data_IF_638600671152
#
_entry.id   IF_638600671152
#
_cell.length_a   1.000
_cell.length_b   1.000
_cell.length_c   1.000
_cell.angle_alpha   90.00
_cell.angle_beta   90.00
_cell.angle_gamma   90.00
#
_symmetry.space_group_name_H-M   'P 1'
#
loop_
_entity.id
_entity.type
_entity.pdbx_description
1 polymer ?
#
# COMPACT_ATOMS: atom_id res chain seq x y z
N UNK A 1 -22.96 1.09 17.69
CA UNK A 1 -21.55 1.37 16.97
C UNK A 1 -20.58 1.49 17.89
N UNK A 2 -19.41 0.52 17.83
CA UNK A 2 -18.30 0.97 18.44
C UNK A 2 -17.47 1.87 18.04
N UNK A 3 -16.98 2.93 18.74
CA UNK A 3 -15.89 3.82 18.21
C UNK A 3 -14.69 3.55 18.41
N UNK A 4 -13.87 3.73 17.34
CA UNK A 4 -12.28 3.62 17.70
C UNK A 4 -11.31 4.96 17.56
N UNK A 5 -9.86 5.10 18.27
CA UNK A 5 -9.47 5.75 17.96
C UNK A 5 -8.16 5.05 16.99
N UNK A 6 -7.79 5.94 15.84
CA UNK A 6 -6.84 5.40 15.42
C UNK A 6 -5.43 6.05 15.66
N UNK A 7 -5.43 7.11 16.37
CA UNK A 7 -4.43 8.13 16.90
C UNK A 7 -2.81 7.42 17.01
N UNK A 8 -3.23 6.46 17.69
CA UNK A 8 -1.94 5.43 17.84
C UNK A 8 -1.39 4.71 16.56
N UNK A 9 -2.11 4.68 15.50
CA UNK A 9 -1.63 4.36 14.25
C UNK A 9 -1.05 5.32 13.28
N UNK A 10 -1.62 6.38 13.60
CA UNK A 10 -0.68 7.99 12.79
C UNK A 10 0.34 8.00 13.54
N UNK A 11 0.11 8.02 14.72
CA UNK A 11 1.45 8.66 15.47
C UNK A 11 2.46 6.87 14.73
N UNK A 12 2.53 6.35 14.83
CA UNK A 12 3.04 5.12 14.11
C UNK A 12 3.42 5.34 12.90
N UNK A 13 2.71 6.19 12.20
CA UNK A 13 2.92 6.10 10.48
C UNK A 13 1.81 5.66 9.78
N UNK A 14 0.73 4.81 10.65
CA UNK A 14 -0.25 4.10 9.69
C UNK A 14 -1.11 4.81 9.09
N UNK A 15 -1.24 5.86 9.17
CA UNK A 15 -1.72 7.38 8.80
C UNK A 15 -2.88 7.31 7.71
N UNK A 16 -3.60 6.18 7.31
CA UNK A 16 -4.78 5.46 6.38
C UNK A 16 -5.17 4.58 7.18
N UNK A 17 -6.54 5.00 7.14
CA UNK A 17 -7.30 3.96 7.55
C UNK A 17 -8.70 3.28 7.02
N UNK A 18 -9.49 2.27 6.29
CA UNK A 18 -10.75 2.47 6.18
C UNK A 18 -11.74 1.36 6.26
N UNK A 19 -12.76 1.63 7.26
CA UNK A 19 -13.41 0.43 7.73
C UNK A 19 -14.41 0.30 6.42
N UNK A 20 -15.08 -0.84 5.98
CA UNK A 20 -15.47 -1.43 5.41
C UNK A 20 -16.79 -2.48 5.73
N UNK A 21 -17.82 -2.86 5.44
CA UNK A 21 -18.63 -3.77 5.75
C UNK A 21 -18.25 -4.88 5.26
N UNK A 22 -17.88 -6.08 5.77
CA UNK A 22 -17.21 -7.39 4.80
C UNK A 22 -18.95 -7.52 3.93
N UNK A 23 -20.09 -7.65 4.30
CA UNK A 23 -21.20 -8.19 3.59
C UNK A 23 -21.76 -7.31 2.46
N UNK A 24 -21.05 -5.45 2.27
CA UNK A 24 -21.09 -5.22 1.11
C UNK A 24 -19.78 -5.08 0.25
N UNK A 25 -19.05 -6.04 0.56
CA UNK A 25 -17.76 -6.26 -0.50
C UNK A 25 -18.59 -7.17 -1.59
N UNK A 26 -17.91 -7.43 -3.16
CA UNK A 26 -18.31 -8.18 -3.80
C UNK A 26 -18.42 -9.75 -3.05
N UNK A 27 -19.03 -10.41 -3.19
CA UNK A 27 -18.93 -11.54 -2.82
C UNK A 27 -17.90 -12.23 -2.83
N UNK A 28 -17.47 -12.74 -4.26
CA UNK A 28 -16.05 -13.02 -4.14
C UNK A 28 -15.05 -12.97 -3.40
N UNK A 29 -14.81 -11.59 -3.37
CA UNK A 29 -13.50 -11.30 -2.45
C UNK A 29 -14.08 -11.27 -0.99
N UNK A 30 -15.20 -11.12 -0.37
CA UNK A 30 -15.89 -11.46 1.06
C UNK A 30 -15.56 -12.93 1.43
N UNK A 31 -15.93 -13.65 0.22
CA UNK A 31 -15.73 -14.94 0.63
C UNK A 31 -14.49 -15.65 0.50
N UNK A 32 -13.08 -14.96 -0.18
CA UNK A 32 -11.86 -15.08 -0.22
C UNK A 32 -10.89 -14.92 1.16
N UNK A 33 -11.71 -13.88 1.66
CA UNK A 33 -11.10 -13.06 2.81
C UNK A 33 -11.65 -13.91 4.50
N UNK A 34 -12.74 -14.07 4.24
CA UNK A 34 -13.94 -14.74 5.54
C UNK A 34 -14.47 -16.03 5.04
N UNK A 35 -14.20 -16.91 4.66
CA UNK A 35 -14.87 -18.08 4.12
C UNK A 35 -15.55 -18.54 4.93
N UNK A 36 -15.72 -18.35 6.26
CA UNK A 36 -16.58 -18.67 7.57
C UNK A 36 -17.44 -17.82 7.76
N UNK A 37 -17.28 -16.46 7.25
CA UNK A 37 -18.83 -15.48 8.09
C UNK A 37 -18.54 -14.78 9.44
N UNK A 38 -17.52 -15.40 9.60
CA UNK A 38 -17.38 -14.82 11.55
C UNK A 38 -17.19 -13.35 11.92
N UNK A 39 -16.63 -12.76 10.74
CA UNK A 39 -16.20 -11.03 10.65
C UNK A 39 -17.10 -10.16 10.10
N UNK A 40 -17.65 -8.67 10.47
CA UNK A 40 -18.57 -7.83 10.48
C UNK A 40 -17.64 -6.59 9.60
N UNK A 41 -16.61 -6.85 10.03
CA UNK A 41 -15.92 -5.36 9.28
C UNK A 41 -14.55 -5.92 8.68
N UNK A 42 -13.97 -5.29 7.70
CA UNK A 42 -12.80 -4.92 7.13
C UNK A 42 -12.05 -3.66 7.39
N UNK A 43 -10.63 -3.74 7.93
CA UNK A 43 -10.26 -2.33 8.34
C UNK A 43 -9.02 -2.74 7.62
N UNK A 44 -8.96 -1.48 6.28
CA UNK A 44 -7.51 -1.73 5.60
C UNK A 44 -6.88 -0.65 6.33
N UNK A 45 -5.89 -1.02 6.25
CA UNK A 45 -4.22 -0.34 6.69
C UNK A 45 -3.23 0.65 5.88
N UNK A 46 -3.22 1.41 5.54
CA UNK A 46 -2.09 1.91 4.88
C UNK A 46 -1.26 2.99 5.68
N UNK A 47 -0.25 3.60 4.67
CA UNK A 47 1.02 4.78 5.24
C UNK A 47 1.08 5.45 4.02
N UNK A 48 1.04 6.91 4.40
CA UNK A 48 1.59 7.88 3.31
C UNK A 48 2.93 8.33 3.80
N UNK A 49 3.91 9.25 3.16
CA UNK A 49 4.85 9.51 3.26
C UNK A 49 5.93 8.94 3.72
N UNK A 50 6.62 9.13 4.63
CA UNK A 50 7.81 8.98 5.32
C UNK A 50 7.98 8.03 6.82
N UNK A 51 6.62 9.04 7.22
CA UNK A 51 6.74 8.81 9.23
C UNK A 51 7.04 7.55 9.39
N UNK A 52 6.12 6.36 8.69
CA UNK A 52 6.15 4.60 8.83
C UNK A 52 7.68 4.45 9.41
N UNK A 53 8.25 4.72 8.01
CA UNK A 53 9.55 4.63 7.77
C UNK A 53 10.72 5.31 8.40
N UNK A 54 10.55 6.56 9.25
CA UNK A 54 11.28 6.73 10.43
C UNK A 54 10.96 6.01 11.83
N UNK A 55 9.72 5.90 11.75
CA UNK A 55 9.82 4.87 13.34
C UNK A 55 10.03 3.54 13.00
N UNK A 56 9.84 2.50 12.03
CA UNK A 56 10.32 1.58 11.94
C UNK A 56 11.79 1.50 11.86
N UNK A 57 13.30 2.67 11.20
CA UNK A 57 14.47 2.74 11.45
C UNK A 57 14.71 3.06 13.06
N UNK A 58 13.94 3.88 13.82
CA UNK A 58 13.98 3.88 15.10
C UNK A 58 13.52 2.79 16.15
N UNK A 59 13.22 1.82 15.63
CA UNK A 59 12.73 0.75 16.33
C UNK A 59 13.61 -0.08 16.01
N UNK A 60 14.92 0.18 15.15
CA UNK A 60 15.76 -0.97 15.60
C UNK A 60 15.85 -2.37 14.89
N UNK A 61 14.34 -2.84 14.09
CA UNK A 61 14.07 -4.25 13.86
C UNK A 61 15.53 -4.65 12.53
N UNK A 62 16.04 -5.61 12.88
CA UNK A 62 17.22 -6.12 12.32
C UNK A 62 16.48 -7.53 11.64
N UNK A 63 15.25 -7.30 10.63
CA UNK A 63 14.77 -8.85 10.25
C UNK A 63 14.77 -8.59 8.61
N UNK A 64 14.28 -9.37 8.10
CA UNK A 64 14.04 -9.65 6.70
C UNK A 64 12.92 -8.71 6.34
N UNK A 65 11.75 -8.66 7.38
CA UNK A 65 10.57 -7.77 6.46
C UNK A 65 10.46 -6.77 7.72
N UNK A 66 10.98 -6.11 8.42
CA UNK A 66 10.70 -4.62 9.45
C UNK A 66 9.60 -4.20 9.30
N UNK A 67 9.25 -3.53 8.02
CA UNK A 67 8.21 -3.17 8.04
C UNK A 67 7.06 -3.69 8.08
N UNK A 68 6.48 -5.30 8.06
CA UNK A 68 5.60 -5.89 7.97
C UNK A 68 5.88 -6.43 9.71
N UNK A 69 6.84 -6.45 10.11
CA UNK A 69 6.62 -6.99 11.88
C UNK A 69 6.50 -5.76 12.41
N UNK A 70 6.91 -4.46 12.29
CA UNK A 70 6.63 -3.64 12.76
C UNK A 70 4.90 -3.20 12.56
N UNK A 71 4.66 -3.33 11.68
CA UNK A 71 3.12 -3.08 11.17
C UNK A 71 2.37 -4.00 12.18
N UNK A 72 2.76 -4.98 12.08
CA UNK A 72 1.99 -6.72 13.21
C UNK A 72 1.86 -5.77 14.29
N UNK A 73 2.99 -5.49 15.18
CA UNK A 73 3.11 -4.87 16.39
C UNK A 73 2.18 -3.74 16.90
N UNK A 74 2.59 -2.96 15.79
CA UNK A 74 1.61 -1.72 16.10
C UNK A 74 0.27 -2.05 16.06
N UNK A 75 -0.30 -2.81 15.01
CA UNK A 75 -1.69 -3.40 15.02
C UNK A 75 -1.86 -3.81 16.30
N UNK A 76 -1.47 -5.31 16.58
CA UNK A 76 -1.94 -6.11 18.18
C UNK A 76 -1.90 -4.89 19.26
N UNK A 77 -0.66 -3.76 19.10
CA UNK A 77 -1.06 -3.55 20.71
C UNK A 77 -2.16 -2.32 20.18
N UNK A 78 -2.78 -1.93 18.72
CA UNK A 78 -3.94 -0.84 18.53
C UNK A 78 -5.42 -1.64 19.30
N UNK A 79 -5.09 -2.75 18.52
CA UNK A 79 -6.07 -3.87 18.91
C UNK A 79 -6.36 -4.13 20.58
N UNK A 80 -5.53 -4.77 21.16
CA UNK A 80 -5.69 -4.42 21.96
C UNK A 80 -6.67 -3.22 23.16
N UNK A 81 -5.81 -2.33 22.83
CA UNK A 81 -6.58 -0.91 23.23
C UNK A 81 -7.74 -0.49 23.06
N UNK A 82 -8.02 -1.08 21.64
CA UNK A 82 -9.09 -0.11 21.42
C UNK A 82 -10.66 -1.38 21.02
N UNK A 83 -10.03 -2.48 20.96
CA UNK A 83 -11.05 -3.92 20.83
C UNK A 83 -10.56 -5.14 21.42
N UNK A 84 -10.71 -4.41 22.66
CA UNK A 84 -10.18 -5.80 23.89
C UNK A 84 -11.35 -6.69 24.02
N UNK A 85 -10.57 -8.11 23.20
CA UNK A 85 -11.75 -9.12 23.68
C UNK A 85 -12.06 -9.63 22.30
N UNK A 86 -12.35 -8.53 21.59
CA UNK A 86 -13.00 -8.88 19.96
C UNK A 86 -12.69 -9.99 19.06
N UNK A 87 -12.89 -10.44 19.07
CA UNK A 87 -12.50 -11.35 17.41
C UNK A 87 -11.80 -11.07 16.49
N UNK A 88 -11.07 -11.24 16.07
CA UNK A 88 -10.48 -10.60 15.01
C UNK A 88 -9.27 -11.05 14.14
N UNK A 89 -9.04 -10.96 12.73
CA UNK A 89 -7.96 -11.83 11.75
C UNK A 89 -7.01 -10.89 11.37
N UNK A 90 -6.05 -11.54 11.16
CA UNK A 90 -5.26 -9.98 10.39
C UNK A 90 -4.62 -10.71 9.03
N UNK A 91 -4.89 -10.82 8.03
CA UNK A 91 -4.89 -11.53 7.05
C UNK A 91 -3.47 -10.82 6.45
N UNK A 92 -3.41 -9.54 5.90
CA UNK A 92 -2.44 -8.99 5.40
C UNK A 92 -1.52 -8.19 6.30
N UNK A 93 -0.37 -8.28 6.12
CA UNK A 93 1.15 -9.03 5.84
C UNK A 93 0.82 -10.54 6.36
N UNK A 94 0.65 -11.22 5.54
CA UNK A 94 -0.06 -13.41 5.22
C UNK A 94 -0.21 -13.78 4.44
N UNK A 95 -0.29 -15.12 4.77
CA UNK A 95 0.36 -15.63 3.14
C UNK A 95 -1.77 -16.20 2.62
N UNK A 96 -2.44 -15.68 3.07
CA UNK A 96 -3.58 -15.20 1.79
C UNK A 96 -3.72 -14.51 0.80
N UNK A 97 -4.04 -14.71 0.06
CA UNK A 97 -4.07 -13.48 -1.38
C UNK A 97 -4.71 -12.31 -1.20
N UNK A 98 -4.44 -10.91 -0.95
CA UNK A 98 -5.41 -10.24 -1.04
C UNK A 98 -5.36 -8.91 -1.86
N UNK A 99 -6.53 -8.39 -2.49
CA UNK A 99 -6.83 -7.50 -3.59
C UNK A 99 -6.34 -6.33 -2.68
N UNK A 100 -4.84 -5.86 -2.63
CA UNK A 100 -4.85 -4.93 -1.48
C UNK A 100 -5.36 -3.63 -2.81
N UNK A 101 -5.12 -3.68 -4.82
CA UNK A 101 -5.63 -2.55 -4.85
C UNK A 101 -6.79 -2.30 -5.38
N UNK A 102 -7.75 -3.48 -5.39
CA UNK A 102 -9.01 -3.14 -5.47
C UNK A 102 -9.58 -2.66 -4.06
N UNK A 103 -8.96 -3.10 -2.66
CA UNK A 103 -9.46 -2.62 -1.64
C UNK A 103 -9.54 -0.87 -1.63
N UNK A 104 -7.58 -0.76 -2.38
CA UNK A 104 -7.19 0.79 -2.18
C UNK A 104 -8.37 1.66 -3.05
N UNK A 105 -8.90 0.69 -4.81
CA UNK A 105 -9.79 1.37 -5.08
C UNK A 105 -11.11 1.77 -4.23
N UNK A 106 -11.71 0.99 -3.41
CA UNK A 106 -12.62 1.10 -3.09
C UNK A 106 -12.65 2.41 -1.87
N UNK A 107 -11.70 2.16 -0.95
CA UNK A 107 -11.46 3.49 -0.73
C UNK A 107 -11.01 4.95 -0.93
N UNK A 108 -11.11 5.04 -2.84
CA UNK A 108 -10.71 5.90 -2.74
C UNK A 108 -9.21 6.29 -3.08
N UNK A 109 -8.60 5.53 -2.13
CA UNK A 109 -7.26 5.88 -2.17
C UNK A 109 -6.05 5.77 -3.58
N UNK A 110 -6.76 4.55 -4.75
CA UNK A 110 -5.68 3.93 -5.50
C UNK A 110 -6.58 4.20 -6.96
N UNK A 111 -5.69 5.11 -7.57
CA UNK A 111 -5.90 5.65 -8.98
C UNK A 111 -4.87 4.83 -9.65
N UNK A 112 -4.82 4.51 -11.11
CA UNK A 112 -3.74 3.78 -11.63
C UNK A 112 -3.20 4.75 -12.34
N UNK A 113 -1.85 4.71 -12.14
CA UNK A 113 -0.67 5.25 -12.52
C UNK A 113 -0.17 4.51 -14.05
N UNK A 114 0.26 4.80 -14.92
CA UNK A 114 1.45 4.66 -15.91
C UNK A 114 2.42 3.36 -15.57
N UNK A 115 3.17 3.79 -14.75
CA UNK A 115 4.33 2.85 -14.11
C UNK A 115 3.49 1.90 -12.78
N UNK A 116 1.84 1.79 -12.82
CA UNK A 116 1.50 0.81 -11.79
C UNK A 116 1.59 0.73 -10.43
N UNK A 117 1.94 1.32 -9.80
CA UNK A 117 1.60 2.22 -8.41
C UNK A 117 0.85 2.53 -8.22
N UNK A 118 0.09 2.67 -6.87
CA UNK A 118 -1.69 3.40 -6.86
C UNK A 118 -0.78 5.16 -6.75
N UNK A 119 -1.61 5.58 -7.35
CA UNK A 119 -1.45 7.43 -6.87
C UNK A 119 -3.05 8.15 -6.35
N UNK A 120 -3.03 9.27 -5.99
CA UNK A 120 -4.20 10.00 -5.44
C UNK A 120 -3.57 11.18 -5.10
N UNK A 121 -4.57 12.17 -5.24
CA UNK A 121 -4.42 13.72 -4.70
C UNK A 121 -3.76 14.06 -3.26
N UNK A 122 -3.34 13.60 -2.24
CA UNK A 122 -3.20 13.68 -1.20
C UNK A 122 -1.99 13.22 -1.03
N UNK A 123 -1.60 11.93 -1.23
CA UNK A 123 -0.08 11.62 -1.17
C UNK A 123 0.86 11.19 -2.58
N UNK A 124 0.07 11.28 -3.69
CA UNK A 124 0.52 11.47 -5.02
C UNK A 124 0.89 9.48 -5.25
N UNK A 125 2.58 9.31 -5.19
CA UNK A 125 2.48 7.89 -5.08
C UNK A 125 3.00 7.01 -4.37
N UNK A 126 2.94 8.36 -3.13
CA UNK A 126 3.66 7.84 -2.27
C UNK A 126 3.03 7.38 -0.65
N UNK A 127 2.59 6.62 -0.91
CA UNK A 127 1.50 5.71 0.02
C UNK A 127 1.95 3.79 -0.29
N UNK A 128 1.54 3.61 0.66
CA UNK A 128 1.33 1.95 0.19
C UNK A 128 0.43 1.26 1.32
N UNK A 129 0.03 -0.15 0.84
CA UNK A 129 -1.24 -1.08 2.03
C UNK A 129 0.01 -1.45 3.10
N UNK A 130 -1.03 -1.68 4.00
CA UNK A 130 -0.07 -2.31 5.35
C UNK A 130 -0.47 -3.63 5.95
N UNK A 131 -1.75 -3.74 6.25
CA UNK A 131 -2.62 -4.51 7.06
C UNK A 131 -4.12 -4.24 6.34
N UNK A 132 -4.62 -5.86 6.58
CA UNK A 132 -5.62 -5.95 6.31
C UNK A 132 -6.28 -6.67 7.40
N UNK A 133 -7.25 -6.73 7.98
CA UNK A 133 -7.42 -6.86 9.49
C UNK A 133 -9.37 -7.02 9.43
N UNK A 134 -9.67 -8.35 9.58
CA UNK A 134 -11.03 -8.85 10.22
C UNK A 134 -11.08 -8.58 11.72
N UNK A 135 -12.57 -8.11 11.89
CA UNK A 135 -13.09 -7.94 12.78
C UNK A 135 -14.56 -8.15 13.08
N UNK A 136 -14.94 -9.18 14.34
CA UNK A 136 -16.06 -9.10 14.80
C UNK A 136 -16.66 -8.10 15.72
N UNK A 137 -16.69 -6.76 15.13
CA UNK A 137 -17.04 -5.63 15.72
C UNK A 137 -18.08 -4.50 14.82
N UNK A 138 -19.36 -3.94 15.32
CA UNK A 138 -19.69 -3.24 14.80
C UNK A 138 -19.28 -1.53 14.63
N UNK A 139 -18.30 -1.27 13.87
CA UNK A 139 -17.18 -0.01 13.47
C UNK A 139 -18.16 0.73 12.29
N UNK A 140 -17.95 2.36 12.50
CA UNK A 140 -18.50 3.04 11.42
C UNK A 140 -17.79 2.90 10.52
N UNK A 141 -18.49 2.69 8.99
CA UNK A 141 -17.95 2.62 7.76
C UNK A 141 -17.15 3.83 7.62
N UNK A 142 -16.08 3.79 6.59
CA UNK A 142 -15.51 4.90 6.08
C UNK A 142 -16.26 5.59 4.78
N UNK A 143 -15.93 6.78 4.46
CA UNK A 143 -16.14 7.16 3.48
C UNK A 143 -16.00 6.90 2.53
N UNK A 144 -15.60 6.71 1.41
CA UNK A 144 -14.17 6.89 0.49
C UNK A 144 -13.97 7.95 -0.11
N UNK A 145 -12.70 8.30 -0.25
CA UNK A 145 -12.08 9.47 -0.18
C UNK A 145 -12.47 9.78 -2.30
N UNK A 146 -13.48 10.80 -2.05
CA UNK A 146 -13.91 11.17 -3.49
C UNK A 146 -13.04 11.96 -4.60
N UNK A 147 -12.29 11.71 -5.72
CA UNK A 147 -11.52 12.58 -6.22
C UNK A 147 -11.17 11.79 -8.05
N UNK A 148 -11.09 12.82 -8.66
CA UNK A 148 -10.63 11.91 -9.82
C UNK A 148 -8.85 11.67 -10.12
N UNK A 149 -8.91 11.05 -10.58
CA UNK A 149 -7.12 10.29 -11.13
C UNK A 149 -6.25 11.52 -11.54
N UNK A 150 -5.33 11.71 -10.64
CA UNK A 150 -3.79 13.01 -10.68
C UNK A 150 -3.58 13.01 -11.97
N UNK A 151 -3.41 11.66 -12.53
CA UNK A 151 -2.96 11.42 -14.10
C UNK A 151 -3.71 11.90 -14.97
N UNK A 152 -5.10 12.04 -14.89
CA UNK A 152 -6.69 12.92 -15.80
C UNK A 152 -5.74 14.38 -15.85
N UNK A 153 -4.93 15.08 -15.10
CA UNK A 153 -4.93 15.95 -15.21
C UNK A 153 -3.21 16.58 -15.53
N UNK A 154 -2.61 16.00 -15.55
CA UNK A 154 -0.89 15.84 -16.30
C UNK A 154 -0.48 15.45 -17.30
N UNK A 155 -0.57 16.30 -18.06
CA UNK A 155 -0.74 16.66 -19.36
C UNK A 155 0.56 16.21 -19.94
N UNK A 156 1.88 16.11 -19.40
CA UNK A 156 3.28 15.96 -19.89
C UNK A 156 3.71 14.75 -19.11
N UNK A 157 3.20 14.09 -18.33
CA UNK A 157 3.67 12.36 -17.73
C UNK A 157 4.95 11.98 -18.19
N UNK A 158 5.56 12.92 -17.21
CA UNK A 158 7.25 12.54 -17.07
C UNK A 158 7.72 11.57 -17.15
N UNK A 159 6.49 10.64 -16.28
CA UNK A 159 6.67 9.37 -15.60
C UNK A 159 6.90 8.25 -16.99
N UNK A 160 6.21 8.72 -17.56
CA UNK A 160 6.12 8.29 -19.30
C UNK A 160 7.69 8.34 -19.92
N UNK A 161 8.18 9.93 -20.34
CA UNK A 161 9.13 9.86 -20.79
C UNK A 161 10.18 9.86 -20.49
N UNK A 162 10.28 9.66 -19.38
CA UNK A 162 11.42 9.26 -17.96
C UNK A 162 11.83 7.55 -17.91
N UNK A 163 11.06 6.77 -18.19
CA UNK A 163 10.83 5.28 -18.28
C UNK A 163 12.64 4.95 -19.58
N UNK A 164 13.64 4.60 -18.29
CA UNK A 164 14.85 4.49 -19.17
C UNK A 164 14.65 3.41 -20.21
N UNK A 165 13.73 2.29 -19.65
CA UNK A 165 13.10 1.21 -20.14
C UNK A 165 12.20 1.07 -21.60
N UNK A 166 11.81 2.15 -21.52
CA UNK A 166 10.65 2.39 -22.80
C UNK A 166 9.31 1.32 -22.19
N UNK A 167 9.24 1.09 -21.29
CA UNK A 167 8.64 0.42 -20.41
C UNK A 167 7.10 1.04 -20.44
N UNK A 168 6.93 1.83 -20.42
CA UNK A 168 5.64 3.17 -20.00
C UNK A 168 5.46 3.34 -21.72
N UNK A 169 3.78 3.36 -21.62
CA UNK A 169 2.83 4.37 -22.67
C UNK A 169 1.94 4.90 -22.18
N UNK A 170 1.38 5.65 -22.96
CA UNK A 170 0.05 6.48 -22.45
C UNK A 170 -1.12 5.63 -21.90
N UNK A 171 -0.95 4.24 -22.70
CA UNK A 171 -2.06 3.08 -22.41
C UNK A 171 -1.75 1.85 -22.25
N UNK A 172 -0.56 2.16 -22.00
CA UNK A 172 0.15 0.17 -21.63
C UNK A 172 1.79 0.01 -20.88
N UNK A 173 1.63 -1.28 -20.05
CA UNK A 173 2.94 -0.76 -19.70
C UNK A 173 3.32 -2.59 -20.19
N UNK A 174 4.52 -2.44 -20.31
CA UNK A 174 5.56 -3.68 -20.67
C UNK A 174 6.32 -4.42 -19.49
N UNK A 175 5.79 -5.25 -18.52
CA UNK A 175 7.02 -6.04 -17.86
C UNK A 175 7.48 -6.67 -18.02
N UNK A 176 7.35 -7.28 -19.38
CA UNK A 176 8.86 -7.92 -19.98
C UNK A 176 10.04 -6.93 -20.21
N UNK A 177 9.72 -5.66 -20.82
CA UNK A 177 10.73 -4.57 -20.70
C UNK A 177 11.26 -4.38 -19.20
N UNK A 178 10.16 -3.78 -19.05
CA UNK A 178 10.67 -3.32 -17.35
C UNK A 178 11.51 -4.75 -16.48
N UNK A 179 10.92 -5.69 -16.61
CA UNK A 179 11.74 -6.62 -16.17
C UNK A 179 13.68 -6.93 -16.67
N UNK A 180 13.46 -6.70 -17.88
CA UNK A 180 14.62 -7.20 -19.05
C UNK A 180 15.56 -5.99 -18.43
N UNK A 181 15.00 -4.71 -18.02
CA UNK A 181 15.79 -3.33 -18.18
C UNK A 181 16.47 -3.50 -16.65
N UNK A 182 15.67 -3.94 -15.71
CA UNK A 182 15.65 -3.66 -14.09
C UNK A 182 17.10 -5.16 -13.60
N UNK A 183 16.68 -6.11 -14.63
CA UNK A 183 18.24 -7.25 -14.34
C UNK A 183 19.64 -7.02 -14.89
N UNK A 184 20.17 -5.82 -15.38
CA UNK A 184 20.83 -5.46 -16.19
C UNK A 184 21.31 -4.57 -14.70
N UNK A 185 22.73 -4.94 -14.98
CA UNK A 185 23.90 -4.61 -13.98
C UNK A 185 23.79 -3.59 -13.85
N UNK A 186 24.00 -2.58 -14.63
CA UNK A 186 24.26 -1.59 -14.85
C UNK A 186 22.88 -0.40 -14.81
N UNK A 187 21.67 -1.21 -14.39
CA UNK A 187 20.72 -0.39 -14.48
C UNK A 187 20.19 0.55 -13.49
N UNK A 188 19.68 1.51 -13.76
CA UNK A 188 19.12 3.15 -13.23
C UNK A 188 17.50 2.51 -12.41
N UNK A 189 17.06 1.03 -12.81
CA UNK A 189 15.91 1.22 -11.80
C UNK A 189 16.18 0.03 -11.01
N UNK A 190 17.49 -0.66 -10.50
CA UNK A 190 17.69 -1.64 -9.67
C UNK A 190 17.17 -1.68 -8.38
N UNK A 191 17.18 -0.21 -7.69
CA UNK A 191 17.19 0.05 -6.66
C UNK A 191 16.12 1.12 -6.32
N UNK A 192 15.50 1.97 -7.49
CA UNK A 192 14.46 2.64 -7.46
C UNK A 192 13.50 2.07 -9.09
N UNK A 193 12.69 3.59 -8.78
CA UNK A 193 11.87 3.37 -10.22
C UNK A 193 12.09 5.08 -10.68
N UNK A 194 12.89 5.09 -11.94
CA UNK A 194 13.21 6.37 -12.49
C UNK A 194 11.54 7.14 -13.12
N UNK A 195 10.69 6.26 -13.61
CA UNK A 195 9.09 6.91 -13.43
C UNK A 195 8.29 7.28 -12.35
N UNK A 196 8.88 6.57 -11.57
CA UNK A 196 7.89 6.88 -9.99
C UNK A 196 8.41 8.02 -9.36
N UNK A 197 9.78 8.35 -9.86
CA UNK A 197 10.59 9.17 -8.77
C UNK A 197 10.55 10.35 -9.72
N UNK A 198 10.16 10.62 -11.28
CA UNK A 198 9.78 11.71 -11.93
C UNK A 198 8.33 12.56 -12.09
N UNK A 199 7.04 11.56 -11.02
CA UNK A 199 6.37 11.70 -10.86
C UNK A 199 5.63 13.08 -10.20
N UNK A 200 5.17 14.07 -10.68
CA UNK A 200 4.86 15.95 -10.16
C UNK A 200 4.31 15.72 -9.54
N UNK A 201 3.21 14.84 -8.94
CA UNK A 201 2.30 14.58 -7.71
C UNK A 201 2.48 14.50 -6.54
N UNK A 202 2.74 15.45 -5.90
CA UNK A 202 3.00 15.37 -4.53
C UNK A 202 4.14 15.53 -3.86
N UNK A 203 5.34 15.52 -4.81
CA UNK A 203 6.73 15.26 -4.06
C UNK A 203 7.32 15.90 -2.65
N UNK A 204 6.51 16.32 -2.15
CA UNK A 204 7.00 16.66 -0.51
C UNK A 204 6.94 15.46 0.14
N UNK A 205 5.61 14.43 -0.69
CA UNK A 205 5.48 13.21 0.30
C UNK A 205 6.49 11.90 -0.49
N UNK A 206 7.71 12.25 -1.20
CA UNK A 206 8.46 11.12 -1.48
C UNK A 206 9.11 10.51 -0.57
N UNK A 207 9.01 9.65 -0.64
CA UNK A 207 10.13 8.67 0.29
C UNK A 207 11.52 8.76 0.16
N UNK A 208 12.48 8.59 1.44
CA UNK A 208 13.70 9.08 0.80
C UNK A 208 14.29 8.22 0.28
N UNK A 209 15.67 7.87 -0.23
CA UNK A 209 16.26 7.20 -1.24
C UNK A 209 16.47 5.82 -0.32
N UNK A 210 16.69 5.87 1.02
CA UNK A 210 16.97 4.56 1.49
C UNK A 210 15.96 3.13 1.73
N UNK A 211 14.32 4.30 2.10
CA UNK A 211 12.73 3.55 1.75
C UNK A 211 13.01 3.10 0.70
N UNK A 212 12.99 4.11 -0.74
CA UNK A 212 12.81 3.29 -2.09
C UNK A 212 13.65 2.42 -2.44
N UNK A 213 14.96 2.63 -2.28
CA UNK A 213 15.82 1.38 -2.28
C UNK A 213 15.81 0.00 -1.35
N UNK A 214 15.25 0.31 -0.22
CA UNK A 214 14.62 -1.03 0.59
C UNK A 214 13.89 -1.76 -0.57
N UNK A 215 12.31 -0.70 -0.59
CA UNK A 215 11.27 -1.47 -1.41
C UNK A 215 11.67 -2.03 -2.77
N UNK A 216 12.84 -1.05 -3.30
CA UNK A 216 12.86 -1.70 -5.07
C UNK A 216 13.79 -2.73 -4.78
N UNK A 217 15.08 -2.96 -4.08
CA UNK A 217 15.66 -3.96 -3.38
C UNK A 217 15.09 -5.41 -3.31
N UNK A 218 14.20 -5.13 -2.84
CA UNK A 218 13.30 -6.41 -2.37
C UNK A 218 12.31 -6.93 -3.29
N UNK A 219 11.76 -5.77 -4.26
CA UNK A 219 11.03 -6.01 -5.84
C UNK A 219 12.33 -6.76 -6.58
N UNK A 220 13.07 -6.55 -7.02
CA UNK A 220 14.70 -6.96 -7.53
C UNK A 220 14.78 -8.13 -7.18
N UNK A 221 14.92 -8.71 -5.86
CA UNK A 221 15.18 -10.28 -5.49
C UNK A 221 13.64 -11.18 -5.50
N UNK A 222 12.60 -10.60 -5.69
CA UNK A 222 11.81 -11.07 -6.66
C UNK A 222 11.54 -11.56 -7.66
N UNK A 223 11.77 -10.56 -8.42
CA UNK A 223 12.02 -10.76 -10.06
C UNK A 223 13.23 -11.93 -10.21
N UNK A 224 14.68 -12.20 -9.42
CA UNK A 224 15.35 -12.19 -10.24
C UNK A 224 14.96 -14.03 -9.74
N UNK A 225 14.06 -14.32 -8.64
CA UNK A 225 13.58 -15.76 -8.20
C UNK A 225 12.43 -16.22 -9.07
N UNK A 226 11.84 -15.19 -9.76
CA UNK A 226 10.92 -15.87 -10.40
C UNK A 226 10.75 -15.64 -12.27
N UNK A 227 11.88 -15.11 -12.68
CA UNK A 227 11.73 -14.44 -14.01
C UNK A 227 13.64 -14.61 -14.58
#
# INVERSE_FOLDING_TARGET
>A
MTRVDFSALDTAGLNLQAVFRLAALPGEVAAALDPEGRHRRLILIGHGGRTLWERVKAAGLATEHPIDEFTRARVAEWLAAQLPGVAHELVYPGDTPVGLQALGRLAGWHHESPFRVGVNADWGSWFAYRAVLLVDADLPESVPQAGASPCTTCPSQPCVTACPASALSDRDFSLQKCVAYRRQQDSRCRVTCVSRTSCPVRPEHRYDDAQIAHSYSRSLAMIEKFY
#
